data_IF_442703236774
#
_entry.id   IF_442703236774
#
_cell.length_a   1.000
_cell.length_b   1.000
_cell.length_c   1.000
_cell.angle_alpha   90.00
_cell.angle_beta   90.00
_cell.angle_gamma   90.00
#
_symmetry.space_group_name_H-M   'P 1'
#
loop_
_entity.id
_entity.type
_entity.pdbx_description
1 polymer ?
#
# COMPACT_ATOMS: atom_id res chain seq x y z
N UNK A 1 -6.34 17.50 6.03
CA UNK A 1 -6.12 16.59 6.34
C UNK A 1 -5.39 15.42 5.43
N UNK A 2 -4.93 14.70 5.56
CA UNK A 2 -3.61 14.06 5.05
C UNK A 2 -4.02 12.82 4.04
N UNK A 3 -4.77 12.91 2.81
CA UNK A 3 -4.92 11.27 1.45
C UNK A 3 -4.12 10.96 1.91
N UNK A 4 -4.78 9.54 2.02
CA UNK A 4 -4.12 8.44 1.95
C UNK A 4 -4.55 7.76 0.78
N UNK A 5 -3.67 7.76 -0.55
CA UNK A 5 -3.81 7.12 -1.77
C UNK A 5 -2.81 5.63 -1.86
N UNK A 6 -3.85 4.64 -2.39
CA UNK A 6 -3.14 3.32 -3.01
C UNK A 6 -2.75 3.24 -4.15
N UNK A 7 -1.26 2.82 -3.96
CA UNK A 7 -0.79 3.00 -5.49
C UNK A 7 -0.47 1.54 -5.46
N UNK A 8 -1.18 1.17 -7.34
CA UNK A 8 -1.03 0.01 -7.66
C UNK A 8 0.42 -0.28 -8.40
N UNK A 9 1.41 -1.22 -7.74
CA UNK A 9 2.69 -1.44 -8.43
C UNK A 9 2.51 -3.00 -9.20
N UNK A 10 3.07 -3.01 -10.64
CA UNK A 10 2.51 -3.98 -11.28
C UNK A 10 3.69 -4.60 -12.14
N UNK A 11 3.73 -6.26 -12.01
CA UNK A 11 5.04 -6.22 -13.24
C UNK A 11 6.64 -6.14 -13.05
N UNK A 12 7.49 -5.56 -13.48
CA UNK A 12 8.41 -5.27 -13.55
C UNK A 12 9.08 -4.49 -12.04
N UNK A 13 7.85 -3.46 -11.59
CA UNK A 13 7.66 -2.60 -10.60
C UNK A 13 7.84 -3.28 -9.32
N UNK A 14 7.59 -4.56 -9.57
CA UNK A 14 7.09 -5.45 -8.12
C UNK A 14 8.39 -6.08 -7.28
N UNK A 15 8.59 -5.70 -6.46
CA UNK A 15 9.74 -6.36 -5.93
C UNK A 15 9.68 -7.57 -5.89
N UNK A 16 12.05 -7.63 -6.72
CA UNK A 16 11.84 -9.09 -6.94
C UNK A 16 11.53 -10.40 -5.78
N UNK A 17 11.33 -10.00 -4.44
CA UNK A 17 11.36 -10.95 -3.38
C UNK A 17 9.85 -10.95 -4.07
N UNK A 18 8.77 -10.20 -3.63
CA UNK A 18 7.59 -10.72 -4.20
C UNK A 18 7.08 -11.72 -5.52
N UNK A 19 7.87 -10.93 -6.55
CA UNK A 19 8.05 -11.92 -8.20
C UNK A 19 7.92 -13.34 -7.73
N UNK A 20 9.37 -13.90 -7.02
CA UNK A 20 9.54 -14.76 -6.85
C UNK A 20 8.55 -15.41 -6.45
N UNK A 21 8.09 -14.73 -5.18
CA UNK A 21 6.37 -15.75 -4.69
C UNK A 21 5.52 -16.01 -5.62
N UNK A 22 5.56 -15.20 -7.10
CA UNK A 22 4.78 -15.56 -7.89
C UNK A 22 3.90 -14.29 -8.05
N UNK A 23 3.83 -13.25 -7.23
CA UNK A 23 3.05 -11.76 -7.06
C UNK A 23 3.66 -11.26 -8.06
N UNK A 24 2.14 -10.79 -9.00
CA UNK A 24 2.37 -9.97 -10.44
C UNK A 24 2.00 -8.74 -9.68
N UNK A 25 1.24 -8.20 -8.71
CA UNK A 25 1.25 -7.09 -8.34
C UNK A 25 1.40 -7.05 -6.63
N UNK A 26 1.53 -5.71 -6.56
CA UNK A 26 1.51 -5.41 -4.79
C UNK A 26 1.16 -3.66 -4.69
N UNK A 27 0.81 -3.60 -3.72
CA UNK A 27 -0.29 -2.55 -3.44
C UNK A 27 0.80 -1.52 -2.29
N UNK A 28 0.43 0.05 -2.12
CA UNK A 28 1.33 0.78 -1.65
C UNK A 28 0.51 1.79 -0.85
N UNK A 29 0.50 2.12 0.10
CA UNK A 29 -0.10 3.21 1.00
C UNK A 29 0.69 4.50 0.86
N UNK A 30 0.55 5.98 -0.20
CA UNK A 30 0.83 6.77 -0.34
C UNK A 30 -0.02 7.88 1.04
N UNK A 31 0.94 8.44 1.61
CA UNK A 31 -0.01 9.68 2.34
C UNK A 31 1.55 11.05 1.83
N UNK A 32 0.35 12.17 1.25
CA UNK A 32 1.79 13.40 1.06
C UNK A 32 3.03 13.08 0.40
N UNK A 33 2.69 12.53 -0.30
CA UNK A 33 4.02 11.36 -1.96
C UNK A 33 5.00 10.74 -0.73
N UNK A 34 4.56 10.23 0.41
CA UNK A 34 6.08 9.32 1.01
C UNK A 34 4.97 7.84 1.08
N UNK A 35 5.70 7.16 0.85
CA UNK A 35 5.01 5.18 1.18
C UNK A 35 4.95 5.35 2.62
N UNK A 36 3.92 5.00 3.18
CA UNK A 36 3.76 5.01 4.52
C UNK A 36 3.19 3.72 4.98
N UNK A 37 3.36 2.87 3.40
CA UNK A 37 2.57 1.20 4.03
C UNK A 37 2.61 0.49 2.63
N UNK A 38 3.12 -0.61 2.65
CA UNK A 38 3.84 -1.65 2.12
C UNK A 38 4.92 -2.64 2.03
N UNK A 39 5.05 -3.88 0.71
CA UNK A 39 4.36 -3.63 -0.25
C UNK A 39 3.32 -4.50 0.45
N UNK A 40 1.77 -4.55 0.17
CA UNK A 40 0.49 -5.42 0.17
C UNK A 40 0.58 -6.51 -0.89
N UNK A 41 -0.25 -7.48 -0.61
CA UNK A 41 -0.17 -8.29 -1.79
C UNK A 41 -1.45 -8.74 -2.32
N UNK A 42 -2.42 -7.45 -1.69
CA UNK A 42 -3.64 -7.37 -1.64
C UNK A 42 -4.44 -6.71 -1.87
N UNK A 43 -5.29 -6.14 -3.27
CA UNK A 43 -5.58 -4.84 -2.90
C UNK A 43 -7.11 -4.88 -1.80
N UNK A 44 -7.68 -5.29 -1.19
CA UNK A 44 -8.30 -5.86 0.37
C UNK A 44 -7.59 -5.44 1.08
N UNK A 45 -6.31 -5.36 1.19
CA UNK A 45 -5.89 -5.61 2.46
C UNK A 45 -5.64 -4.07 2.29
N UNK A 46 -4.77 -3.38 1.23
CA UNK A 46 -4.63 -1.97 0.96
C UNK A 46 -5.98 -1.05 1.84
N UNK A 47 -7.11 -1.54 1.21
CA UNK A 47 -8.60 -0.76 1.75
C UNK A 47 -8.35 -0.94 2.79
N UNK A 48 -8.47 -1.83 3.60
CA UNK A 48 -8.69 -2.00 5.07
C UNK A 48 -7.90 -1.29 5.61
N UNK A 49 -6.32 -1.23 4.98
CA UNK A 49 -5.22 -0.62 5.96
C UNK A 49 -5.28 1.19 5.68
N UNK A 50 -5.89 1.35 4.47
CA UNK A 50 -6.51 2.95 4.67
C UNK A 50 -7.40 3.56 5.27
N UNK A 51 -8.51 2.26 5.17
CA UNK A 51 -9.68 3.33 5.79
C UNK A 51 -9.18 3.07 7.64
N UNK A 52 -8.41 2.16 8.30
CA UNK A 52 -7.41 2.09 9.34
C UNK A 52 -6.95 3.51 9.61
N UNK A 53 -6.25 3.56 9.10
CA UNK A 53 -5.39 4.99 8.62
C UNK A 53 -5.99 6.05 8.43
N UNK A 54 -7.22 6.13 8.47
CA UNK A 54 -7.74 7.36 7.67
C UNK A 54 -9.08 7.64 8.88
N UNK A 55 -9.56 6.33 9.32
CA UNK A 55 -10.09 6.29 10.75
C UNK A 55 -9.20 6.70 11.74
N UNK A 56 -7.95 5.89 12.54
CA UNK A 56 -6.95 6.57 13.56
C UNK A 56 -6.94 7.93 13.64
N UNK A 57 -7.96 8.56 14.31
CA UNK A 57 -6.88 10.29 14.96
C UNK A 57 -5.33 9.66 14.81
N UNK A 58 -4.81 10.21 14.21
CA UNK A 58 -3.21 9.93 14.74
C UNK A 58 -3.04 10.90 15.71
N UNK A 59 -3.07 10.05 16.95
CA UNK A 59 -2.46 11.04 18.35
C UNK A 59 -1.01 10.87 18.23
N UNK A 60 -0.73 12.05 18.63
CA UNK A 60 1.07 12.20 18.45
C UNK A 60 1.35 11.78 19.42
#
# INVERSE_FOLDING_TARGET
MAQVQIMSVIGSAVPASLRASGLLACWYLMRDGEAISGPLTSLPAAQALSQKIVSEPFHA
#
